data_IF_788966002742
#
_entry.id   IF_788966002742
#
_cell.length_a   1.000
_cell.length_b   1.000
_cell.length_c   1.000
_cell.angle_alpha   90.00
_cell.angle_beta   90.00
_cell.angle_gamma   90.00
#
_symmetry.space_group_name_H-M   'P 1'
#
loop_
_entity.id
_entity.type
_entity.pdbx_description
1 polymer ?
#
# COMPACT_ATOMS: atom_id res chain seq x y z
N UNK A 1 -2.24 18.01 25.18
CA UNK A 1 -2.44 16.95 25.39
C UNK A 1 -2.93 16.78 23.57
N UNK A 2 -1.98 15.48 23.23
CA UNK A 2 -1.82 15.72 21.65
C UNK A 2 -3.36 14.47 21.20
N UNK A 3 -3.92 15.14 20.28
CA UNK A 3 -5.00 14.82 19.34
C UNK A 3 -4.60 13.32 18.53
N UNK A 4 -4.76 12.20 18.97
CA UNK A 4 -4.69 10.91 17.99
C UNK A 4 -5.62 10.76 17.89
N UNK A 5 -5.97 10.59 16.57
CA UNK A 5 -7.13 10.13 16.01
C UNK A 5 -7.86 8.51 16.38
N UNK A 6 -9.23 8.94 16.81
CA UNK A 6 -9.82 7.84 17.48
C UNK A 6 -10.47 6.75 16.21
N UNK A 7 -9.50 5.68 16.58
CA UNK A 7 -10.98 4.41 15.28
C UNK A 7 -12.17 4.23 15.73
N UNK A 8 -13.59 4.51 15.08
CA UNK A 8 -14.95 4.62 15.43
C UNK A 8 -14.87 3.07 14.73
N UNK A 9 -15.35 2.14 15.66
CA UNK A 9 -16.08 1.13 15.38
C UNK A 9 -17.32 1.69 16.58
N UNK A 10 -18.60 1.63 16.44
CA UNK A 10 -19.38 2.37 17.79
C UNK A 10 -19.75 1.13 18.66
N UNK A 11 -18.68 1.52 19.97
CA UNK A 11 -19.27 1.06 20.85
C UNK A 11 -17.95 0.04 21.88
N UNK A 12 -16.88 -0.56 20.99
CA UNK A 12 -16.24 -0.86 21.88
C UNK A 12 -14.61 -0.24 21.86
N UNK A 13 -13.84 -0.40 22.50
CA UNK A 13 -12.38 0.51 22.77
C UNK A 13 -11.03 -1.06 22.33
N UNK A 14 -10.87 -1.49 21.79
CA UNK A 14 -9.97 -2.19 21.48
C UNK A 14 -8.12 -1.82 22.16
N UNK A 15 -7.80 -2.14 22.90
CA UNK A 15 -6.88 -1.35 23.58
C UNK A 15 -5.74 -1.39 22.50
N UNK A 16 -5.44 -0.26 22.61
CA UNK A 16 -3.72 -0.20 21.14
C UNK A 16 -2.96 0.29 22.01
N UNK A 17 -2.52 -1.00 22.93
CA UNK A 17 -0.96 -1.21 23.62
C UNK A 17 0.29 -1.42 22.66
N UNK A 18 0.80 -0.32 23.20
CA UNK A 18 2.81 -0.79 22.58
C UNK A 18 2.73 -1.27 21.73
N UNK A 19 2.16 -0.95 20.04
CA UNK A 19 2.30 -0.89 19.09
C UNK A 19 2.23 0.17 17.70
N UNK A 20 2.21 1.36 18.25
CA UNK A 20 1.99 2.42 17.47
C UNK A 20 2.80 2.97 16.56
N UNK A 21 4.35 2.51 16.36
CA UNK A 21 5.65 2.79 15.63
C UNK A 21 5.47 2.15 14.11
N UNK A 22 4.72 0.58 14.09
CA UNK A 22 4.85 -0.19 13.17
C UNK A 22 3.75 -0.73 11.94
N UNK A 23 2.78 -0.06 11.99
CA UNK A 23 1.98 -0.03 11.00
C UNK A 23 0.67 1.00 9.92
N UNK A 24 2.28 1.29 8.98
CA UNK A 24 2.10 2.67 7.84
C UNK A 24 1.29 2.04 6.96
N UNK A 25 0.12 1.60 6.82
CA UNK A 25 -0.14 1.43 5.48
C UNK A 25 -0.64 2.26 4.82
N UNK A 26 0.11 2.39 3.50
CA UNK A 26 0.13 3.66 2.19
C UNK A 26 -0.51 3.49 1.28
N UNK A 27 -1.27 4.65 0.87
CA UNK A 27 -2.34 4.40 -0.59
C UNK A 27 -1.12 5.27 -1.31
N UNK A 28 -0.62 4.97 -2.18
CA UNK A 28 0.39 5.52 -2.99
C UNK A 28 -0.34 5.84 -4.78
N UNK A 29 -0.49 6.88 -4.91
CA UNK A 29 -1.29 7.76 -5.84
C UNK A 29 -0.22 6.86 -7.30
N UNK A 30 -1.19 6.78 -8.46
CA UNK A 30 -0.52 6.21 -9.53
C UNK A 30 -1.04 6.92 -10.84
N UNK A 31 -0.99 7.13 -11.87
CA UNK A 31 -1.55 8.35 -12.78
C UNK A 31 -2.30 8.14 -13.27
N UNK A 32 -3.02 7.18 -12.98
CA UNK A 32 -4.32 6.70 -14.09
C UNK A 32 -5.59 6.30 -13.11
N UNK A 33 -5.67 7.13 -12.14
CA UNK A 33 -6.94 7.24 -10.79
C UNK A 33 -7.01 5.88 -10.38
N UNK A 34 -5.43 4.60 -10.68
CA UNK A 34 -5.67 3.59 -9.21
C UNK A 34 -4.79 4.30 -8.13
N UNK A 35 -4.59 3.61 -6.94
CA UNK A 35 -3.74 3.75 -6.41
C UNK A 35 -2.97 2.63 -5.42
N UNK A 36 -2.03 2.27 -5.34
CA UNK A 36 -0.89 1.35 -5.04
C UNK A 36 -1.37 1.05 -3.34
N UNK A 37 -2.00 0.38 -2.85
CA UNK A 37 -2.23 0.05 -1.56
C UNK A 37 -1.14 -0.78 -0.81
N UNK A 38 0.00 -0.25 0.11
CA UNK A 38 0.60 -1.15 0.21
C UNK A 38 0.37 -1.41 1.82
N UNK A 39 0.34 -2.86 2.50
CA UNK A 39 -0.32 -3.55 3.59
C UNK A 39 1.41 -3.61 4.28
N UNK A 40 2.07 -2.83 4.80
CA UNK A 40 2.83 -3.08 5.68
C UNK A 40 2.79 -4.72 7.10
N UNK A 41 2.09 -5.10 7.54
CA UNK A 41 1.43 -6.08 8.51
C UNK A 41 1.75 -6.82 7.41
N UNK A 42 0.77 -7.42 5.94
CA UNK A 42 1.06 -8.22 5.51
C UNK A 42 2.04 -8.67 3.98
N UNK A 43 2.52 -7.10 4.26
CA UNK A 43 3.71 -7.11 3.25
C UNK A 43 2.58 -7.36 1.27
N UNK A 44 1.90 -6.98 1.38
CA UNK A 44 0.54 -7.47 0.25
C UNK A 44 0.91 -5.91 -0.64
N UNK A 45 0.69 -6.25 -1.72
CA UNK A 45 0.56 -5.29 -2.28
C UNK A 45 -1.08 -5.35 -3.29
N UNK A 46 -2.11 -4.12 -3.27
CA UNK A 46 -2.96 -4.34 -3.58
C UNK A 46 -3.53 -2.81 -4.54
N UNK A 47 -4.01 -2.80 -5.82
CA UNK A 47 -4.16 -2.22 -6.58
C UNK A 47 -5.94 -1.99 -6.02
N UNK A 48 -6.46 -0.40 -5.91
CA UNK A 48 -7.65 -0.01 -5.51
C UNK A 48 -8.00 0.74 -6.70
N UNK A 49 -8.77 0.72 -7.32
CA UNK A 49 -9.28 1.52 -8.51
C UNK A 49 -10.32 2.77 -8.05
N UNK A 50 -10.54 3.36 -9.16
CA UNK A 50 -11.71 4.65 -8.64
C UNK A 50 -13.21 4.29 -7.73
N UNK A 51 -13.07 2.89 -7.73
CA UNK A 51 -14.46 3.45 -7.37
C UNK A 51 -14.28 1.88 -5.22
N UNK A 52 -12.88 2.39 -5.32
CA UNK A 52 -12.50 1.48 -4.48
C UNK A 52 -12.41 0.01 -4.21
N UNK A 53 -12.67 -0.20 -5.29
CA UNK A 53 -11.94 -1.96 -5.45
C UNK A 53 -10.87 -1.95 -5.29
N UNK A 54 -10.60 -3.11 -4.85
CA UNK A 54 -9.15 -3.64 -4.38
C UNK A 54 -9.06 -5.25 -5.05
N UNK A 55 -7.98 -5.40 -5.92
CA UNK A 55 -7.12 -6.26 -6.61
C UNK A 55 -5.74 -6.57 -6.11
N UNK A 56 -5.56 -8.01 -5.73
CA UNK A 56 -4.08 -8.33 -5.34
C UNK A 56 -3.45 -8.10 -6.61
N UNK A 57 -2.26 -7.73 -6.44
CA UNK A 57 -1.21 -7.88 -7.52
C UNK A 57 -0.24 -8.72 -7.25
N UNK A 58 0.29 -8.96 -5.72
CA UNK A 58 0.98 -9.82 -5.77
C UNK A 58 1.13 -10.61 -4.05
N UNK A 59 0.85 -11.68 -3.98
CA UNK A 59 1.21 -12.15 -2.77
C UNK A 59 2.89 -12.29 -1.93
N UNK A 60 3.95 -11.62 -3.08
CA UNK A 60 5.17 -11.93 -2.24
C UNK A 60 5.54 -10.18 -1.63
N UNK A 61 6.01 -10.55 -0.51
CA UNK A 61 6.74 -9.47 0.74
C UNK A 61 7.48 -8.46 -0.19
N UNK A 62 6.99 -7.34 -0.59
CA UNK A 62 7.47 -5.78 -0.89
C UNK A 62 7.84 -5.09 0.28
N UNK A 63 8.77 -5.05 0.51
CA UNK A 63 9.58 -3.73 1.64
C UNK A 63 10.42 -2.82 0.76
N UNK A 64 10.60 -1.37 1.13
CA UNK A 64 11.51 -0.70 1.17
C UNK A 64 11.04 0.05 -0.59
N UNK A 65 9.29 0.32 -1.19
CA UNK A 65 9.58 0.89 -2.00
C UNK A 65 9.99 2.14 -1.61
N UNK A 66 10.63 2.70 -2.91
CA UNK A 66 11.11 4.02 -2.85
C UNK A 66 10.30 5.01 -4.55
N UNK A 67 10.31 4.13 -5.74
CA UNK A 67 9.64 4.91 -6.75
C UNK A 67 8.82 3.99 -7.14
N UNK A 68 7.37 4.25 -7.70
CA UNK A 68 6.66 3.36 -8.60
C UNK A 68 6.44 4.37 -9.80
N UNK A 69 5.74 3.57 -10.49
CA UNK A 69 5.62 3.98 -12.08
C UNK A 69 4.75 3.34 -12.98
N UNK A 70 3.64 3.66 -13.69
CA UNK A 70 2.83 2.59 -14.26
C UNK A 70 3.17 3.09 -15.84
N UNK A 71 2.73 2.25 -16.71
CA UNK A 71 2.51 2.64 -18.32
C UNK A 71 1.75 3.34 -18.84
N UNK A 72 1.86 4.44 -20.18
CA UNK A 72 0.57 5.03 -20.07
C UNK A 72 -0.71 4.33 -20.46
N UNK A 73 -0.36 3.30 -21.29
CA UNK A 73 -1.60 2.07 -21.09
C UNK A 73 -1.93 1.22 -19.73
N UNK A 74 -1.75 1.42 -19.03
CA UNK A 74 -2.34 0.87 -17.37
C UNK A 74 -1.81 -0.41 -17.57
N UNK A 75 -1.19 -1.05 -18.77
CA UNK A 75 -1.07 -2.60 -19.07
C UNK A 75 0.58 -2.94 -17.73
N UNK A 76 1.77 -2.18 -17.47
CA UNK A 76 2.45 -2.17 -16.52
C UNK A 76 2.79 -1.33 -15.65
N UNK A 77 3.33 -2.06 -14.17
CA UNK A 77 3.85 -1.38 -12.96
C UNK A 77 4.88 -1.57 -12.87
N UNK A 78 5.97 -0.82 -13.09
CA UNK A 78 7.39 -0.64 -12.88
C UNK A 78 7.61 -0.15 -10.82
N UNK A 79 8.52 -1.18 -10.12
CA UNK A 79 8.70 -0.95 -8.66
C UNK A 79 9.66 -1.18 -8.49
N UNK A 80 10.35 0.02 -7.83
CA UNK A 80 11.87 0.50 -7.32
C UNK A 80 11.98 0.30 -6.18
N UNK A 81 12.76 -0.55 -5.52
CA UNK A 81 12.75 -1.22 -3.78
C UNK A 81 14.48 -0.60 -3.61
N UNK A 82 14.60 0.18 -2.08
CA UNK A 82 15.55 0.47 -1.67
C UNK A 82 16.97 -0.72 -1.24
N UNK A 83 16.61 -1.49 -0.53
CA UNK A 83 17.11 -2.49 -0.19
C UNK A 83 16.42 -4.08 -0.39
N UNK A 84 17.03 -5.11 -0.83
CA UNK A 84 17.74 -4.73 -1.81
C UNK A 84 17.53 -4.00 -3.05
N UNK A 85 18.29 -3.23 -3.82
CA UNK A 85 17.87 -2.28 -4.62
C UNK A 85 17.43 -3.10 -6.28
N UNK A 86 16.15 -3.37 -6.24
CA UNK A 86 16.00 -3.73 -7.78
C UNK A 86 14.95 -2.95 -8.12
N UNK A 87 14.75 -3.24 -9.38
CA UNK A 87 13.47 -2.77 -10.19
C UNK A 87 12.90 -4.16 -10.52
N UNK A 88 11.33 -3.99 -9.89
CA UNK A 88 10.83 -5.24 -10.23
C UNK A 88 9.83 -4.41 -11.33
N UNK A 89 9.18 -5.59 -12.12
CA UNK A 89 8.08 -4.93 -13.61
C UNK A 89 6.66 -5.81 -13.44
N UNK A 90 5.55 -5.37 -13.30
CA UNK A 90 4.38 -6.15 -13.30
C UNK A 90 3.97 -6.02 -14.37
N UNK A 91 3.07 -6.81 -15.06
CA UNK A 91 1.83 -7.61 -15.72
C UNK A 91 1.06 -6.93 -15.01
N UNK A 92 0.10 -5.82 -15.16
CA UNK A 92 -1.03 -5.39 -14.83
C UNK A 92 -2.75 -6.04 -15.85
N UNK A 93 -2.95 -7.15 -15.74
CA UNK A 93 -4.44 -7.19 -16.29
C UNK A 93 -5.85 -6.53 -16.38
#
# INVERSE_FOLDING_TARGET
>A
MSRDMVRVRRGVAMDAGENQHKFFSMLIPLHDQRWLFVNWFTNKLWMVDHQGKTRLVKETKIKNIRNTCISPDASIMALRTEKPSTLKIYKLD
#
